data_IF_299239821090
#
_entry.id   IF_299239821090
#
_cell.length_a   1.000
_cell.length_b   1.000
_cell.length_c   1.000
_cell.angle_alpha   90.00
_cell.angle_beta   90.00
_cell.angle_gamma   90.00
#
_symmetry.space_group_name_H-M   'P 1'
#
loop_
_entity.id
_entity.type
_entity.pdbx_description
1 polymer ?
#
# COMPACT_ATOMS: atom_id res chain seq x y z
N UNK A 1 18.24 23.79 -16.78
CA UNK A 1 18.17 22.81 -17.70
C UNK A 1 17.27 21.88 -17.09
N UNK A 2 16.04 21.77 -17.85
CA UNK A 2 14.58 21.11 -16.91
C UNK A 2 14.75 19.96 -16.96
N UNK A 3 15.39 19.20 -15.83
CA UNK A 3 15.22 17.83 -16.01
C UNK A 3 14.12 17.05 -16.05
N UNK A 4 13.83 16.31 -17.28
CA UNK A 4 12.77 15.76 -17.45
C UNK A 4 12.43 14.37 -16.70
N UNK A 5 11.24 14.67 -15.98
CA UNK A 5 10.72 13.90 -14.80
C UNK A 5 10.37 12.21 -16.33
N UNK A 6 11.21 11.54 -16.60
CA UNK A 6 10.87 10.14 -16.48
C UNK A 6 10.30 9.02 -15.91
N UNK A 7 9.04 8.86 -15.98
CA UNK A 7 8.74 7.76 -15.92
C UNK A 7 9.25 6.69 -16.09
N UNK A 8 10.50 6.20 -14.84
CA UNK A 8 11.37 4.72 -15.84
C UNK A 8 9.68 3.81 -14.73
N UNK A 9 9.29 2.59 -15.09
CA UNK A 9 8.73 1.77 -14.93
C UNK A 9 9.35 0.70 -14.28
N UNK A 10 10.89 0.64 -14.61
CA UNK A 10 12.10 -0.03 -13.54
C UNK A 10 12.28 0.85 -12.52
N UNK A 11 12.86 2.58 -12.17
CA UNK A 11 12.85 3.04 -11.46
C UNK A 11 11.68 2.63 -10.31
N UNK A 12 10.18 3.00 -11.21
CA UNK A 12 9.15 3.05 -10.00
C UNK A 12 8.72 1.12 -9.60
N UNK A 13 9.05 -0.13 -10.61
CA UNK A 13 9.38 -1.47 -9.87
C UNK A 13 10.58 -1.57 -8.67
N UNK A 14 11.58 -1.36 -8.99
CA UNK A 14 12.67 -0.99 -7.35
C UNK A 14 12.37 -0.30 -6.42
N UNK A 15 11.82 0.59 -6.49
CA UNK A 15 11.20 1.42 -5.55
C UNK A 15 9.74 0.88 -4.82
N UNK A 16 8.61 0.49 -5.59
CA UNK A 16 7.92 -0.80 -5.14
C UNK A 16 8.36 -1.83 -4.07
N UNK A 17 9.57 -2.69 -4.82
CA UNK A 17 10.30 -4.05 -4.49
C UNK A 17 11.16 -3.74 -2.79
N UNK A 18 11.37 -2.22 -2.81
CA UNK A 18 12.27 -1.61 -1.71
C UNK A 18 10.50 -1.56 -1.11
N UNK A 19 9.53 -1.11 -1.08
CA UNK A 19 8.54 -0.87 -0.21
C UNK A 19 7.69 -1.73 0.24
N UNK A 20 7.71 -2.93 -0.96
CA UNK A 20 7.14 -4.55 -0.45
C UNK A 20 8.11 -5.33 0.38
N UNK A 21 9.67 -5.32 0.48
CA UNK A 21 10.53 -5.98 1.06
C UNK A 21 10.50 -4.94 2.48
N UNK A 22 10.04 -4.07 2.25
CA UNK A 22 10.42 -3.45 4.03
C UNK A 22 9.04 -4.32 4.88
N UNK A 23 9.89 -5.50 5.96
CA UNK A 23 9.09 -5.73 7.19
C UNK A 23 8.43 -4.21 8.26
N UNK A 24 7.48 -3.90 8.04
CA UNK A 24 6.84 -3.00 8.49
C UNK A 24 5.83 -3.53 9.22
N UNK A 25 5.54 -4.79 9.79
CA UNK A 25 4.88 -5.31 10.54
C UNK A 25 5.20 -5.17 11.90
N UNK A 26 6.52 -4.52 12.57
CA UNK A 26 7.24 -4.28 13.76
C UNK A 26 7.21 -2.58 13.70
N UNK A 27 6.84 -1.99 12.43
CA UNK A 27 6.63 -0.50 12.71
C UNK A 27 5.49 0.05 12.82
N UNK A 28 4.54 -0.07 14.34
CA UNK A 28 3.71 0.64 14.39
C UNK A 28 4.05 2.48 14.66
N UNK A 29 4.33 3.31 13.79
CA UNK A 29 4.69 4.42 13.39
C UNK A 29 2.76 5.28 13.04
N UNK A 30 2.05 4.54 14.43
CA UNK A 30 0.64 5.49 14.06
C UNK A 30 0.45 6.77 14.54
N UNK A 31 1.42 7.25 14.90
CA UNK A 31 1.43 8.67 15.22
C UNK A 31 2.21 9.65 15.26
N UNK A 32 2.17 10.91 14.36
CA UNK A 32 3.28 11.71 14.19
C UNK A 32 3.18 12.49 15.94
N UNK A 33 4.19 12.19 16.23
CA UNK A 33 4.72 13.66 17.59
C UNK A 33 5.50 14.59 16.87
N UNK A 34 4.84 15.98 17.60
CA UNK A 34 5.83 17.12 17.23
C UNK A 34 6.54 17.42 18.68
N UNK A 35 8.14 18.10 18.41
CA UNK A 35 8.67 17.68 19.70
C UNK A 35 8.30 19.88 19.98
N UNK A 36 7.03 19.92 20.52
CA UNK A 36 7.10 21.37 20.75
C UNK A 36 6.50 21.63 22.72
N UNK A 37 6.52 22.18 23.12
CA UNK A 37 6.38 22.85 25.04
C UNK A 37 4.73 22.74 24.56
N UNK A 38 4.08 21.89 25.69
CA UNK A 38 2.72 21.68 25.62
C UNK A 38 1.78 22.89 25.92
N UNK A 39 0.37 22.74 25.40
CA UNK A 39 -0.09 24.33 24.67
C UNK A 39 -0.35 24.99 24.06
N UNK A 40 0.60 24.60 23.00
CA UNK A 40 0.60 25.97 21.93
C UNK A 40 -0.90 25.03 21.24
N UNK A 41 -2.37 25.58 21.37
CA UNK A 41 -3.08 24.88 20.94
C UNK A 41 -3.46 24.98 19.35
N UNK A 42 -2.81 25.73 18.59
CA UNK A 42 -2.47 25.47 16.91
C UNK A 42 -1.79 24.72 16.63
N UNK A 43 -0.83 24.33 17.57
CA UNK A 43 0.51 22.80 17.53
C UNK A 43 0.15 21.98 17.65
N UNK A 44 -0.92 21.67 18.32
CA UNK A 44 -2.14 20.87 18.88
C UNK A 44 -2.90 20.18 17.78
N UNK A 45 -3.66 21.02 17.38
CA UNK A 45 -4.75 21.24 16.32
C UNK A 45 -4.45 20.66 14.91
N UNK A 46 -2.84 20.93 14.80
CA UNK A 46 -1.76 20.53 13.77
C UNK A 46 -1.14 19.05 13.71
N UNK A 47 -0.91 18.56 15.05
CA UNK A 47 -0.36 17.07 15.61
C UNK A 47 -2.23 16.50 15.59
N UNK A 48 -3.23 16.52 15.53
CA UNK A 48 -4.04 15.96 15.36
C UNK A 48 -4.60 15.65 13.73
N UNK A 49 -4.78 16.91 13.48
CA UNK A 49 -5.01 16.97 11.70
C UNK A 49 -4.11 15.89 10.51
N UNK A 50 -2.58 16.34 10.52
CA UNK A 50 -1.50 15.04 10.70
C UNK A 50 -1.90 13.49 11.46
N UNK A 51 -1.87 13.48 12.18
CA UNK A 51 -2.49 12.11 13.08
C UNK A 51 -3.91 11.60 12.25
N UNK A 52 -4.73 11.98 11.87
CA UNK A 52 -5.83 11.89 11.36
C UNK A 52 -5.83 11.99 9.69
N UNK A 53 -4.83 12.71 9.40
CA UNK A 53 -4.31 12.51 7.65
C UNK A 53 -4.15 10.94 7.90
N UNK A 54 -2.53 11.06 8.32
CA UNK A 54 -1.66 9.38 7.94
C UNK A 54 -3.23 8.24 8.44
N UNK A 55 -3.76 8.01 9.34
CA UNK A 55 -4.83 7.29 9.59
C UNK A 55 -5.53 6.96 8.27
N UNK A 56 -6.01 7.94 7.87
CA UNK A 56 -6.89 7.86 6.60
C UNK A 56 -6.15 7.30 5.12
N UNK A 57 -4.57 7.76 4.93
CA UNK A 57 -3.82 7.54 3.90
C UNK A 57 -3.73 5.74 4.41
N UNK A 58 -3.29 5.17 5.61
CA UNK A 58 -3.09 3.87 6.06
C UNK A 58 -4.49 3.01 5.77
N UNK A 59 -4.95 3.98 6.06
CA UNK A 59 -6.83 2.84 6.00
C UNK A 59 -6.96 3.02 4.31
N UNK A 60 -7.10 3.35 3.27
CA UNK A 60 -7.20 3.64 2.12
C UNK A 60 -6.08 2.69 1.59
N UNK A 61 -4.46 2.88 1.97
CA UNK A 61 -3.40 2.41 1.75
C UNK A 61 -3.97 0.54 1.77
N UNK A 62 -4.45 -0.14 2.67
CA UNK A 62 -5.01 -1.06 3.06
C UNK A 62 -5.89 -1.84 2.16
N UNK A 63 -6.97 -0.87 1.89
CA UNK A 63 -8.19 -0.94 0.99
C UNK A 63 -7.80 -1.14 -0.27
N UNK A 64 -6.79 -0.36 -0.60
CA UNK A 64 -5.98 -1.31 -2.13
C UNK A 64 -5.61 -2.32 -2.15
N UNK A 65 -4.21 -2.39 -1.00
CA UNK A 65 -3.65 -3.81 -0.82
C UNK A 65 -4.69 -5.32 -0.74
N UNK A 66 -5.61 -4.93 -0.14
CA UNK A 66 -6.81 -5.94 -0.13
C UNK A 66 -7.82 -5.93 -1.34
N UNK A 67 -8.11 -5.01 -2.36
CA UNK A 67 -8.42 -5.35 -3.45
C UNK A 67 -7.44 -5.69 -4.29
N UNK A 68 -5.91 -5.45 -4.20
CA UNK A 68 -5.11 -6.23 -4.95
C UNK A 68 -4.66 -7.40 -4.85
N UNK A 69 -4.79 -8.27 -3.71
CA UNK A 69 -4.87 -9.41 -3.46
C UNK A 69 -6.15 -10.18 -4.13
N UNK A 70 -7.08 -9.53 -4.32
CA UNK A 70 -8.52 -10.22 -4.94
C UNK A 70 -7.64 -10.80 -6.46
N UNK A 71 -6.79 -10.51 -7.11
CA UNK A 71 -6.20 -10.57 -8.44
C UNK A 71 -5.45 -11.81 -8.34
N UNK A 72 -4.85 -11.81 -8.04
CA UNK A 72 -3.95 -13.44 -7.76
C UNK A 72 -5.07 -14.76 -7.40
N UNK A 73 -6.14 -13.81 -6.75
CA UNK A 73 -7.10 -15.39 -6.15
C UNK A 73 -8.04 -15.68 -7.30
N UNK A 74 -8.56 -14.31 -8.06
CA UNK A 74 -9.06 -14.79 -9.13
C UNK A 74 -8.56 -15.64 -10.12
N UNK A 75 -7.36 -15.39 -10.11
CA UNK A 75 -6.57 -16.11 -11.22
C UNK A 75 -6.12 -17.75 -11.26
N UNK A 76 -5.59 -17.40 -9.32
CA UNK A 76 -5.97 -19.20 -9.10
C UNK A 76 -7.52 -20.04 -9.40
N UNK A 77 -8.75 -19.21 -9.43
CA UNK A 77 -10.01 -19.63 -9.32
C UNK A 77 -10.18 -20.36 -10.59
N UNK A 78 -9.80 -19.39 -11.81
CA UNK A 78 -9.89 -19.03 -13.50
C UNK A 78 -8.78 -20.66 -13.79
N UNK A 79 -7.28 -20.61 -13.05
CA UNK A 79 -6.43 -21.82 -13.40
C UNK A 79 -6.92 -23.11 -13.23
N UNK A 80 -8.05 -23.01 -11.94
CA UNK A 80 -8.60 -24.28 -11.47
C UNK A 80 -9.30 -24.83 -11.97
N UNK A 81 -10.37 -24.02 -12.50
CA UNK A 81 -11.78 -24.34 -13.62
C UNK A 81 -11.20 -25.25 -14.91
N UNK A 82 -10.18 -24.15 -15.21
CA UNK A 82 -9.50 -24.51 -16.85
C UNK A 82 -8.94 -25.92 -16.54
N UNK A 83 -8.41 -26.48 -15.52
CA UNK A 83 -7.44 -27.35 -15.89
C UNK A 83 -9.07 -28.65 -15.25
N UNK A 84 -9.97 -28.50 -14.82
CA UNK A 84 -10.96 -29.00 -14.03
C UNK A 84 -11.97 -29.37 -15.75
N UNK A 85 -11.75 -28.08 -16.45
CA UNK A 85 -12.46 -28.37 -17.82
C UNK A 85 -12.15 -29.07 -18.86
N UNK A 86 -10.46 -28.84 -18.96
CA UNK A 86 -10.12 -29.89 -19.50
C UNK A 86 -9.77 -30.84 -19.62
N UNK A 87 -9.83 -31.65 -18.46
CA UNK A 87 -9.97 -33.20 -17.54
C UNK A 87 -11.46 -33.81 -18.41
N UNK A 88 -12.71 -32.49 -18.35
CA UNK A 88 -13.94 -33.54 -19.34
C UNK A 88 -13.68 -33.82 -20.58
N UNK A 89 -12.57 -33.14 -21.46
CA UNK A 89 -12.43 -33.27 -22.96
C UNK A 89 -11.84 -34.15 -23.32
N UNK A 90 -10.94 -35.28 -22.19
CA UNK A 90 -9.83 -36.19 -22.83
C UNK A 90 -10.83 -37.25 -22.92
N UNK A 91 -12.10 -37.50 -23.02
CA UNK A 91 -12.57 -38.77 -23.90
C UNK A 91 -12.37 -38.78 -25.03
#
# INVERSE_FOLDING_TARGET
MGGKIKSSTIAAEAAINELVGYDTSKKQNQQVEFSYTSEIAGMEAGRQACNQMLQAVSDFSSAVLTQANKFPEIAHKIEKRDVEQAKRWEH
#
